data_IF_171188800702
#
_entry.id   IF_171188800702
#
_cell.length_a   1.000
_cell.length_b   1.000
_cell.length_c   1.000
_cell.angle_alpha   90.00
_cell.angle_beta   90.00
_cell.angle_gamma   90.00
#
_symmetry.space_group_name_H-M   'P 1'
#
loop_
_entity.id
_entity.type
_entity.pdbx_description
1 polymer ?
#
# COMPACT_ATOMS: atom_id res chain seq x y z
N UNK A 1 17.05 2.51 -1.96
CA UNK A 1 16.65 2.61 -0.49
C UNK A 1 17.27 3.43 0.36
N UNK A 2 18.39 4.59 0.17
CA UNK A 2 19.09 4.88 1.05
C UNK A 2 18.02 6.49 0.55
N UNK A 3 17.92 6.89 -0.41
CA UNK A 3 17.50 7.99 -1.27
C UNK A 3 15.94 8.41 -1.36
N UNK A 4 14.88 9.25 -1.47
CA UNK A 4 13.88 9.15 -1.38
C UNK A 4 12.99 8.84 -2.68
N UNK A 5 12.79 7.59 -3.02
CA UNK A 5 11.86 6.92 -3.85
C UNK A 5 10.66 6.91 -3.57
N UNK A 6 9.60 6.64 -5.09
CA UNK A 6 8.31 6.52 -5.20
C UNK A 6 7.65 4.76 -4.95
N UNK A 7 8.28 4.55 -3.71
CA UNK A 7 8.33 3.13 -3.51
C UNK A 7 8.14 1.70 -4.11
N UNK A 8 9.26 1.73 -5.18
CA UNK A 8 9.79 0.84 -5.98
C UNK A 8 9.43 -0.39 -5.14
N UNK A 9 8.18 -1.02 -6.14
CA UNK A 9 8.10 -2.69 -5.73
C UNK A 9 7.93 -3.11 -4.06
N UNK A 10 7.97 -1.56 -3.56
CA UNK A 10 7.79 -2.17 -1.75
C UNK A 10 6.45 -2.72 -1.91
N UNK A 11 6.38 -3.60 -0.17
CA UNK A 11 4.82 -3.55 0.23
C UNK A 11 4.80 -2.04 1.16
N UNK A 12 3.10 -1.91 0.60
CA UNK A 12 3.26 -0.48 1.27
C UNK A 12 1.50 -1.01 2.31
N UNK A 13 1.42 -0.15 3.68
CA UNK A 13 1.12 0.05 4.60
C UNK A 13 1.11 1.00 5.38
N UNK A 14 0.49 1.35 6.75
CA UNK A 14 -0.77 0.42 6.69
C UNK A 14 -1.65 0.88 6.09
N UNK A 15 -2.09 1.56 5.27
CA UNK A 15 -2.99 2.15 4.83
C UNK A 15 -2.26 2.49 3.50
N UNK A 16 -2.68 1.89 1.85
CA UNK A 16 -1.97 2.16 0.93
C UNK A 16 -3.46 3.64 0.22
N UNK A 17 -2.17 4.23 -0.63
CA UNK A 17 -2.90 5.17 -1.52
C UNK A 17 -3.24 6.36 0.03
N UNK A 18 -4.18 7.71 -0.35
CA UNK A 18 -4.33 8.68 0.28
C UNK A 18 -5.19 8.42 1.32
N UNK A 19 -5.20 9.57 2.48
CA UNK A 19 -6.10 9.64 3.40
C UNK A 19 -6.42 11.47 3.44
N UNK A 20 -7.48 12.10 3.28
CA UNK A 20 -7.87 12.89 3.29
C UNK A 20 -7.28 13.63 4.67
N UNK A 21 -6.57 15.06 4.59
CA UNK A 21 -6.42 15.75 5.44
C UNK A 21 -5.01 14.76 6.90
N UNK A 22 -4.87 13.52 6.73
CA UNK A 22 -4.29 12.72 7.38
C UNK A 22 -5.61 12.27 8.62
N UNK A 23 -6.94 12.35 8.31
CA UNK A 23 -7.87 12.20 9.39
C UNK A 23 -8.80 11.07 9.14
N UNK A 24 -8.99 10.21 10.13
CA UNK A 24 -10.17 9.54 10.05
C UNK A 24 -11.07 9.13 11.85
N UNK A 25 -11.64 8.41 11.61
CA UNK A 25 -12.43 8.40 12.68
C UNK A 25 -12.50 7.04 12.85
N UNK A 26 -12.39 6.51 14.37
CA UNK A 26 -13.14 4.72 14.89
C UNK A 26 -14.34 4.90 15.87
N UNK A 27 -15.07 4.34 16.31
CA UNK A 27 -16.01 4.48 16.94
C UNK A 27 -16.27 6.29 17.78
N UNK A 28 -16.41 6.95 16.65
CA UNK A 28 -16.04 8.32 17.72
C UNK A 28 -15.04 9.38 17.84
N UNK A 29 -14.22 8.42 18.19
CA UNK A 29 -12.41 8.99 18.62
C UNK A 29 -12.11 9.07 17.07
N UNK A 30 -11.58 10.29 16.75
CA UNK A 30 -10.36 10.98 15.19
C UNK A 30 -8.93 10.75 16.20
N UNK A 31 -8.48 10.23 14.90
CA UNK A 31 -6.75 10.05 14.64
C UNK A 31 -6.21 10.57 13.88
N UNK A 32 -5.17 11.41 13.88
CA UNK A 32 -4.25 12.25 12.97
C UNK A 32 -3.18 11.39 12.86
N UNK A 33 -3.12 11.53 11.29
CA UNK A 33 -1.67 10.75 10.81
C UNK A 33 -0.99 11.40 10.33
N UNK A 34 0.47 11.64 10.12
CA UNK A 34 1.59 12.20 9.40
C UNK A 34 1.54 13.03 8.10
N UNK A 35 0.83 14.04 7.66
CA UNK A 35 1.15 14.97 6.26
C UNK A 35 2.04 14.37 5.81
N UNK A 36 1.96 13.36 4.93
CA UNK A 36 3.56 13.40 4.02
C UNK A 36 3.17 13.83 2.54
N UNK A 37 1.87 14.05 2.16
CA UNK A 37 1.21 14.04 1.15
C UNK A 37 0.96 15.58 1.01
N UNK A 38 0.89 16.71 0.73
CA UNK A 38 0.12 17.94 0.18
C UNK A 38 -0.43 18.17 1.85
N UNK A 39 -1.89 18.10 1.40
CA UNK A 39 -2.57 18.46 2.77
C UNK A 39 -2.99 16.95 3.59
N UNK A 40 -2.56 15.30 2.51
CA UNK A 40 -3.23 14.55 3.11
C UNK A 40 -1.77 13.54 3.47
N UNK A 41 -2.41 12.31 4.18
CA UNK A 41 -1.01 11.56 4.21
C UNK A 41 -1.22 10.51 3.11
N UNK A 42 -0.65 9.91 2.94
CA UNK A 42 0.09 9.19 1.66
C UNK A 42 0.43 7.43 2.33
N UNK A 43 0.27 6.54 1.82
CA UNK A 43 0.79 5.46 2.25
C UNK A 43 1.34 4.65 3.54
N UNK A 44 0.71 4.90 4.19
CA UNK A 44 0.81 4.45 5.59
C UNK A 44 1.67 5.56 6.17
N UNK A 45 2.45 7.27 5.60
CA UNK A 45 2.90 7.67 6.90
C UNK A 45 4.73 8.34 6.46
N UNK A 46 5.07 8.78 6.95
CA UNK A 46 6.31 8.87 7.04
C UNK A 46 7.88 7.66 6.69
N UNK A 47 7.44 6.65 8.13
CA UNK A 47 8.09 5.15 7.58
C UNK A 47 6.96 4.30 7.68
N UNK A 48 6.65 4.15 6.42
CA UNK A 48 5.20 3.14 5.69
C UNK A 48 6.17 2.10 5.80
N UNK A 49 5.43 1.06 5.93
CA UNK A 49 5.80 -0.62 5.15
C UNK A 49 7.25 -0.68 4.54
N UNK A 50 7.13 -0.04 3.17
CA UNK A 50 8.22 0.17 2.45
C UNK A 50 9.52 0.42 3.19
N UNK A 51 9.68 1.05 3.95
CA UNK A 51 10.76 1.30 4.73
C UNK A 51 11.09 1.10 6.29
N UNK A 52 10.87 -0.38 6.51
CA UNK A 52 10.89 -1.58 7.45
C UNK A 52 11.41 -2.44 7.02
N UNK A 53 12.35 -3.21 8.29
CA UNK A 53 12.69 -4.31 8.30
C UNK A 53 11.94 -5.44 8.37
N UNK A 54 11.89 -5.93 7.47
CA UNK A 54 10.96 -7.39 7.62
C UNK A 54 11.81 -8.61 8.01
N UNK A 55 11.04 -9.50 8.64
CA UNK A 55 11.50 -10.98 9.20
C UNK A 55 11.18 -11.71 7.88
N UNK A 56 12.07 -12.43 7.76
CA UNK A 56 11.53 -13.58 6.34
C UNK A 56 11.93 -14.94 6.88
N UNK A 57 10.80 -15.98 6.39
CA UNK A 57 11.01 -17.37 6.89
C UNK A 57 10.74 -17.74 5.44
N UNK A 58 11.26 -18.43 4.78
CA UNK A 58 11.67 -19.58 3.44
C UNK A 58 10.67 -20.64 3.51
N UNK A 59 9.98 -20.89 2.47
CA UNK A 59 9.03 -21.54 2.18
C UNK A 59 9.32 -22.55 1.36
N UNK A 60 9.15 -24.02 1.03
CA UNK A 60 8.77 -24.91 -0.28
C UNK A 60 9.08 -24.14 -1.83
N UNK A 61 8.11 -23.30 -1.78
CA UNK A 61 8.33 -22.32 -3.43
C UNK A 61 7.60 -21.27 -2.90
N UNK A 62 8.53 -20.29 -2.15
CA UNK A 62 8.11 -18.91 -2.04
C UNK A 62 8.80 -18.53 -0.44
N UNK A 63 8.46 -17.12 -0.17
CA UNK A 63 9.40 -16.63 1.09
C UNK A 63 8.00 -16.17 1.73
N UNK A 64 7.99 -16.06 3.19
CA UNK A 64 7.05 -15.13 4.20
C UNK A 64 7.70 -14.39 4.66
N UNK A 65 7.62 -13.31 4.93
CA UNK A 65 7.80 -11.46 5.35
C UNK A 65 6.97 -11.91 6.53
N UNK A 66 7.40 -11.19 7.82
CA UNK A 66 6.26 -10.62 9.08
C UNK A 66 7.24 -9.40 9.59
N UNK A 67 5.95 -8.74 10.01
CA UNK A 67 6.70 -7.45 10.97
C UNK A 67 5.34 -7.35 11.59
N UNK A 68 5.69 -6.53 13.17
CA UNK A 68 4.66 -6.14 13.76
C UNK A 68 4.84 -4.39 13.73
N UNK A 69 3.37 -3.96 13.86
CA UNK A 69 3.76 -2.14 13.68
C UNK A 69 3.00 -2.02 14.42
N UNK A 70 3.57 -1.10 15.58
CA UNK A 70 3.45 -1.15 17.09
C UNK A 70 1.84 -0.15 17.44
N UNK A 71 1.19 -0.46 18.25
CA UNK A 71 -0.27 0.80 18.65
C UNK A 71 1.08 1.96 19.00
N UNK A 72 -0.43 2.93 17.73
CA UNK A 72 0.07 4.25 17.68
C UNK A 72 1.40 4.63 16.69
N UNK A 73 1.92 3.20 16.02
CA UNK A 73 2.91 3.57 15.26
C UNK A 73 2.27 4.67 13.67
N UNK A 74 2.63 5.42 13.21
CA UNK A 74 2.23 6.47 12.02
C UNK A 74 1.05 7.13 12.66
N UNK A 75 0.27 7.39 13.90
CA UNK A 75 -0.86 7.36 14.72
C UNK A 75 -1.98 6.63 14.03
N UNK A 76 -1.58 5.43 13.82
CA UNK A 76 -2.56 4.01 13.61
C UNK A 76 -2.66 3.68 15.04
N UNK A 77 -4.38 3.35 15.57
CA UNK A 77 -4.32 2.18 16.43
C UNK A 77 -4.19 0.99 16.34
N UNK A 78 -3.94 0.56 17.87
CA UNK A 78 -3.96 -0.93 17.97
C UNK A 78 -2.38 -1.58 17.06
N UNK A 79 -1.73 -2.50 17.79
CA UNK A 79 -0.93 -3.50 17.43
C UNK A 79 -1.28 -3.89 16.24
N UNK A 80 -0.16 -4.20 15.08
CA UNK A 80 -1.34 -4.99 14.15
C UNK A 80 0.45 -5.64 13.64
N UNK A 81 -0.11 -7.26 13.47
CA UNK A 81 1.28 -8.33 12.84
C UNK A 81 0.70 -8.00 11.44
N UNK A 82 1.90 -8.29 10.22
CA UNK A 82 1.64 -8.46 9.33
C UNK A 82 2.79 -9.44 8.35
N UNK A 83 1.52 -10.85 7.62
CA UNK A 83 2.57 -11.44 7.12
C UNK A 83 1.80 -11.23 5.47
N UNK A 84 3.38 -10.87 4.52
CA UNK A 84 3.15 -11.14 3.03
C UNK A 84 3.90 -12.29 2.83
N UNK A 85 3.31 -13.05 2.05
CA UNK A 85 4.04 -14.23 1.28
C UNK A 85 3.67 -14.35 0.03
N UNK A 86 5.03 -14.59 -0.46
CA UNK A 86 4.93 -14.70 -2.10
C UNK A 86 5.53 -16.12 -2.43
N UNK A 87 4.30 -16.88 -3.32
CA UNK A 87 4.46 -18.20 -3.86
C UNK A 87 4.87 -17.78 -5.36
N UNK A 88 5.92 -18.93 -5.92
CA UNK A 88 5.77 -18.70 -7.29
C UNK A 88 5.69 -20.24 -7.80
N UNK A 89 4.85 -20.40 -8.47
CA UNK A 89 4.36 -21.44 -8.99
C UNK A 89 4.30 -21.48 -10.78
N UNK A 90 5.53 -22.14 -11.80
CA UNK A 90 5.42 -21.59 -12.49
C UNK A 90 5.89 -20.12 -13.16
N UNK A 91 4.96 -19.76 -14.01
CA UNK A 91 4.93 -18.48 -14.29
C UNK A 91 4.13 -17.44 -13.70
N UNK A 92 3.50 -17.88 -11.81
CA UNK A 92 2.51 -17.25 -11.79
C UNK A 92 2.94 -16.79 -10.46
N UNK A 93 3.65 -15.30 -10.02
CA UNK A 93 3.53 -14.72 -9.05
C UNK A 93 2.36 -14.44 -7.94
N UNK A 94 2.46 -15.38 -6.78
CA UNK A 94 0.64 -14.90 -6.21
C UNK A 94 1.67 -14.11 -4.42
N UNK A 95 0.89 -12.41 -4.68
CA UNK A 95 1.43 -12.44 -3.04
C UNK A 95 0.04 -12.34 -2.49
N UNK A 96 -0.38 -12.91 -1.05
CA UNK A 96 -0.66 -13.28 -0.19
C UNK A 96 -0.35 -12.18 1.04
N UNK A 97 -1.37 -11.34 1.39
CA UNK A 97 -1.17 -10.47 2.77
C UNK A 97 -2.40 -10.87 3.50
N UNK A 98 -1.66 -11.01 5.06
CA UNK A 98 -2.63 -11.61 6.01
C UNK A 98 -2.04 -10.51 6.94
N UNK A 99 -3.12 -10.33 8.50
CA UNK A 99 -3.03 -9.20 9.04
C UNK A 99 -3.64 -9.54 10.43
N UNK A 100 -3.26 -9.32 11.85
CA UNK A 100 -4.49 -9.17 13.03
C UNK A 100 -3.80 -7.75 13.20
N UNK A 101 -4.86 -7.71 14.46
CA UNK A 101 -4.94 -6.47 14.92
C UNK A 101 -5.57 -6.12 16.66
N UNK A 102 -4.58 -5.82 17.30
CA UNK A 102 -5.42 -5.91 18.69
C UNK A 102 -6.37 -4.65 19.10
N UNK A 103 -6.56 -3.46 18.32
CA UNK A 103 -7.78 -2.95 18.04
C UNK A 103 -8.60 -2.61 16.44
N UNK A 104 -9.74 -2.34 16.79
CA UNK A 104 -9.97 -1.82 15.26
C UNK A 104 -9.14 -0.67 14.60
N UNK A 105 -9.19 -0.91 13.41
CA UNK A 105 -8.27 0.19 12.72
C UNK A 105 -8.17 -0.51 11.13
N UNK A 106 -8.15 0.66 10.18
CA UNK A 106 -8.29 0.83 8.88
C UNK A 106 -6.80 -0.16 8.33
N UNK A 107 -6.53 -1.19 7.67
CA UNK A 107 -5.86 -1.93 7.12
C UNK A 107 -6.48 -2.12 5.21
N UNK A 108 -5.31 -1.40 4.07
CA UNK A 108 -4.81 -1.22 2.64
C UNK A 108 -3.98 -1.61 2.52
N UNK A 109 -3.50 -3.43 1.82
CA UNK A 109 -2.30 -3.39 1.57
C UNK A 109 -1.74 -3.59 0.07
N UNK A 110 -0.94 -3.13 -0.40
CA UNK A 110 -0.59 -3.43 -1.47
C UNK A 110 1.04 -3.51 -1.78
N UNK A 111 1.51 -4.05 -2.88
CA UNK A 111 2.44 -4.03 -3.51
C UNK A 111 2.80 -3.17 -4.71
N UNK A 112 3.99 -2.00 -4.65
CA UNK A 112 4.25 -0.94 -5.57
C UNK A 112 4.99 -1.20 -6.86
N UNK A 113 4.98 -2.69 -6.89
CA UNK A 113 5.85 -2.65 -8.55
C UNK A 113 5.43 -2.20 -9.54
N UNK A 114 6.67 -1.30 -10.20
CA UNK A 114 6.21 -1.14 -11.75
C UNK A 114 6.93 -1.70 -12.44
N UNK A 115 5.77 -2.18 -13.85
CA UNK A 115 6.23 -3.05 -15.05
C UNK A 115 6.18 -1.79 -16.11
N UNK A 116 7.54 -2.21 -16.86
CA UNK A 116 7.81 -2.45 -18.12
C UNK A 116 7.91 -3.32 -18.90
N UNK A 117 7.08 -4.37 -20.14
CA UNK A 117 7.00 -5.56 -20.58
C UNK A 117 8.10 -5.32 -21.57
N UNK A 118 8.57 -4.25 -22.27
CA UNK A 118 9.65 -3.81 -23.27
C UNK A 118 11.07 -4.39 -22.48
N UNK A 119 10.99 -4.27 -21.22
CA UNK A 119 12.42 -4.44 -20.19
C UNK A 119 12.56 -3.11 -19.46
N UNK A 120 12.84 -3.57 -18.04
CA UNK A 120 13.49 -2.25 -17.43
C UNK A 120 14.71 -1.15 -18.06
N UNK A 121 15.02 -0.53 -18.02
CA UNK A 121 15.25 0.69 -18.50
C UNK A 121 14.97 1.20 -19.82
N UNK A 122 13.82 0.62 -21.22
CA UNK A 122 12.97 1.20 -21.83
C UNK A 122 12.32 2.68 -21.35
N UNK A 123 12.43 3.57 -21.68
CA UNK A 123 12.01 5.25 -21.65
C UNK A 123 10.94 5.20 -21.38
N UNK A 124 9.43 4.46 -22.05
CA UNK A 124 8.05 4.75 -21.82
C UNK A 124 7.12 3.28 -21.80
N UNK A 125 6.15 3.57 -21.66
CA UNK A 125 4.96 2.43 -21.45
C UNK A 125 4.08 2.36 -22.77
N UNK A 126 4.32 3.37 -23.43
CA UNK A 126 2.90 4.13 -24.66
C UNK A 126 3.08 2.94 -25.72
N UNK A 127 3.90 2.35 -25.88
CA UNK A 127 3.23 0.61 -26.85
C UNK A 127 2.59 0.17 -25.60
N UNK A 128 2.59 -0.21 -24.74
CA UNK A 128 1.48 -0.81 -23.97
C UNK A 128 -0.05 -1.10 -24.27
N UNK A 129 -0.34 -2.20 -24.98
CA UNK A 129 -1.81 -2.42 -24.63
C UNK A 129 -2.11 -2.71 -23.78
N UNK A 130 -3.42 -1.86 -22.73
CA UNK A 130 -4.23 -1.92 -21.85
C UNK A 130 -5.45 -2.52 -22.05
N UNK A 131 -5.81 -3.12 -21.01
CA UNK A 131 -7.13 -3.51 -20.48
C UNK A 131 -7.51 -3.94 -19.00
N UNK A 132 -8.61 -2.80 -18.36
CA UNK A 132 -8.95 -3.45 -17.11
C UNK A 132 -10.40 -3.40 -17.15
N UNK A 133 -11.07 -4.89 -16.63
CA UNK A 133 -12.42 -5.21 -16.49
C UNK A 133 -12.89 -4.22 -15.54
N UNK A 134 -13.27 -3.10 -15.59
CA UNK A 134 -14.11 -2.39 -14.59
C UNK A 134 -15.00 -1.42 -15.21
N UNK A 135 -16.39 -1.11 -14.49
CA UNK A 135 -17.76 -0.31 -15.41
C UNK A 135 -17.47 1.22 -14.62
N UNK A 136 -16.88 1.08 -13.92
CA UNK A 136 -16.52 2.63 -13.38
C UNK A 136 -14.78 2.99 -12.90
N UNK A 137 -14.70 4.00 -12.50
CA UNK A 137 -13.34 4.91 -11.88
C UNK A 137 -14.04 5.61 -11.13
N UNK A 138 -13.25 6.22 -10.08
CA UNK A 138 -13.10 7.16 -9.07
C UNK A 138 -12.54 8.59 -9.34
N UNK A 139 -13.41 9.51 -9.69
CA UNK A 139 -12.85 10.85 -10.12
C UNK A 139 -12.33 11.19 -8.78
N UNK A 140 -11.01 12.69 -8.64
CA UNK A 140 -10.52 13.20 -7.99
C UNK A 140 -10.12 13.66 -8.29
N UNK A 141 -10.23 14.88 -6.83
CA UNK A 141 -9.96 16.23 -6.75
C UNK A 141 -8.66 16.73 -7.32
N UNK A 142 -8.27 17.71 -6.78
CA UNK A 142 -6.72 18.88 -6.93
C UNK A 142 -6.03 17.93 -6.18
N UNK A 143 -6.07 17.84 -4.89
CA UNK A 143 -5.21 16.81 -4.17
C UNK A 143 -5.29 15.44 -4.33
N UNK A 144 -5.85 14.67 -5.28
CA UNK A 144 -5.68 13.08 -5.52
C UNK A 144 -6.42 12.64 -4.38
N UNK A 145 -7.58 12.91 -3.97
CA UNK A 145 -8.64 12.47 -3.18
C UNK A 145 -10.06 12.28 -3.72
N UNK A 146 -10.42 11.08 -3.81
CA UNK A 146 -11.99 10.78 -4.30
C UNK A 146 -12.90 11.79 -3.95
N UNK A 147 -13.40 11.89 -5.25
CA UNK A 147 -14.64 12.95 -5.37
C UNK A 147 -16.15 12.58 -4.05
N UNK A 148 -16.11 11.45 -3.95
CA UNK A 148 -17.17 11.17 -2.89
C UNK A 148 -17.78 9.79 -4.22
N UNK A 149 -17.82 9.97 -5.75
CA UNK A 149 -18.74 9.39 -6.54
C UNK A 149 -18.07 8.80 -7.25
N UNK A 150 -18.61 7.85 -7.94
CA UNK A 150 -18.00 6.64 -8.98
C UNK A 150 -18.67 6.87 -10.21
N UNK A 151 -17.67 7.28 -11.38
CA UNK A 151 -17.95 7.61 -12.24
C UNK A 151 -18.10 6.36 -13.26
N UNK A 152 -18.67 5.89 -14.44
CA UNK A 152 -19.26 5.21 -15.22
C UNK A 152 -17.98 5.41 -16.19
N UNK A 153 -17.22 4.23 -17.00
CA UNK A 153 -16.62 4.70 -18.16
C UNK A 153 -17.46 4.74 -19.60
#
# INVERSE_FOLDING_TARGET
YINKHPYFGAVVGRVANRIAEGKFSIDGKEYQLPINNGPNSIHGGLKGFDKVLWTPEVLSNGVRFSMTSADGEEGYPGELKVWVTYILDGAILAINYKAQTTKTTPINLTNHSYFNLAGNGFPNIYDHEVSIEAKSYLPVDMTSIPTGYSHPF
#
